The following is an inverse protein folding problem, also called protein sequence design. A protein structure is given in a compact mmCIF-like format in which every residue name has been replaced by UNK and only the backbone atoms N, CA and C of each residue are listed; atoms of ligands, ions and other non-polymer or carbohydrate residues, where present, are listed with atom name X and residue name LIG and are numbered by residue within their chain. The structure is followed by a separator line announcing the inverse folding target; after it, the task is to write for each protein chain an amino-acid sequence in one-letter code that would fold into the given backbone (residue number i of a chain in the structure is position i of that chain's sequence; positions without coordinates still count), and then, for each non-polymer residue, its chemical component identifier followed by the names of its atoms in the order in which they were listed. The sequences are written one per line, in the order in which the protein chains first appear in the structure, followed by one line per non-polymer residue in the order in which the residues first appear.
data_IF_670178010094
#
_entry.id   IF_670178010094
#
_cell.length_a   1.000
_cell.length_b   1.000
_cell.length_c   1.000
_cell.angle_alpha   90.00
_cell.angle_beta   90.00
_cell.angle_gamma   90.00
#
_symmetry.space_group_name_H-M   'P 1'
#
loop_
_entity.id
_entity.type
_entity.pdbx_description
1 polymer ?
#
# COMPACT_ATOMS: atom_id res chain seq x y z
N UNK A 1 8.22 10.78 39.38
CA UNK A 1 7.11 11.06 38.87
C UNK A 1 6.56 10.61 38.24
N UNK A 2 5.15 9.93 38.47
CA UNK A 2 4.64 8.54 37.99
C UNK A 2 4.12 9.23 36.54
N UNK A 3 4.47 9.45 35.96
CA UNK A 3 3.87 9.23 34.40
C UNK A 3 1.99 8.74 34.05
N UNK A 4 1.22 9.86 34.37
CA UNK A 4 -0.08 9.03 34.17
C UNK A 4 -0.16 8.00 32.96
N UNK A 5 -0.44 6.83 33.24
CA UNK A 5 -0.60 5.85 32.02
C UNK A 5 -2.27 6.20 31.15
N UNK A 6 -2.03 7.14 30.25
CA UNK A 6 -2.93 7.36 29.59
C UNK A 6 -3.55 6.02 29.10
N UNK A 7 -4.29 5.59 29.56
CA UNK A 7 -5.40 4.35 28.75
C UNK A 7 -6.04 4.31 27.68
N UNK A 8 -5.51 4.96 26.62
CA UNK A 8 -6.09 4.44 25.55
C UNK A 8 -6.72 3.41 24.86
N UNK A 9 -7.36 3.07 24.37
CA UNK A 9 -7.99 1.67 24.12
C UNK A 9 -6.86 0.45 23.60
N UNK A 10 -6.62 -0.28 23.97
CA UNK A 10 -6.00 -1.36 23.38
C UNK A 10 -5.45 -1.64 22.20
N UNK A 11 -4.46 -1.96 21.34
CA UNK A 11 -4.67 -2.27 19.93
C UNK A 11 -5.28 -3.99 20.30
N UNK A 12 -5.93 -3.65 18.92
CA UNK A 12 -6.65 -5.01 18.80
C UNK A 12 -6.09 -6.08 18.26
N UNK A 13 -5.59 -7.15 18.33
CA UNK A 13 -4.65 -8.09 17.58
C UNK A 13 -5.03 -9.24 17.82
N UNK A 14 -6.25 -9.47 18.14
CA UNK A 14 -6.81 -10.84 17.66
C UNK A 14 -7.01 -11.73 16.48
N UNK A 15 -6.10 -12.61 16.62
CA UNK A 15 -6.38 -13.33 15.20
C UNK A 15 -7.82 -13.79 14.40
N UNK A 16 -8.71 -13.79 14.79
CA UNK A 16 -9.88 -13.61 13.89
C UNK A 16 -10.24 -12.02 13.74
N UNK A 17 -9.83 -11.17 13.99
CA UNK A 17 -9.87 -9.38 13.25
C UNK A 17 -8.61 -9.25 12.40
N UNK A 18 -7.37 -9.96 12.79
CA UNK A 18 -6.19 -10.04 11.67
C UNK A 18 -6.81 -10.63 10.42
N UNK A 19 -7.21 -11.75 10.77
CA UNK A 19 -7.39 -12.59 9.72
C UNK A 19 -8.38 -11.90 8.90
N UNK A 20 -9.96 -11.60 9.40
CA UNK A 20 -10.66 -10.65 8.67
C UNK A 20 -10.40 -9.51 7.87
N UNK A 21 -9.68 -8.60 8.38
CA UNK A 21 -8.94 -7.28 7.77
C UNK A 21 -7.82 -7.82 6.37
N UNK A 22 -7.35 -8.77 6.52
CA UNK A 22 -6.59 -9.39 5.46
C UNK A 22 -7.05 -9.73 4.74
N UNK A 23 -8.87 -10.26 4.69
CA UNK A 23 -9.49 -10.70 3.76
C UNK A 23 -10.24 -9.95 3.04
N UNK A 24 -10.71 -8.53 3.78
CA UNK A 24 -11.61 -7.53 3.52
C UNK A 24 -10.21 -6.49 2.81
N UNK A 25 -9.35 -6.65 2.87
CA UNK A 25 -8.29 -5.60 2.25
C UNK A 25 -7.76 -6.65 0.83
N UNK A 26 -7.65 -7.89 0.87
CA UNK A 26 -7.52 -8.37 -0.31
C UNK A 26 -8.42 -8.35 -1.42
N UNK A 27 -9.73 -8.29 -1.05
CA UNK A 27 -10.83 -8.29 -2.19
C UNK A 27 -11.27 -6.72 -2.24
N UNK A 28 -10.35 -5.86 -1.42
CA UNK A 28 -10.93 -4.56 -1.88
C UNK A 28 -9.73 -4.32 -2.94
N UNK A 29 -8.36 -4.58 -3.00
CA UNK A 29 -7.30 -4.87 -3.75
C UNK A 29 -7.59 -5.37 -4.90
N UNK A 30 -8.40 -6.43 -4.95
CA UNK A 30 -8.86 -7.19 -6.29
C UNK A 30 -9.67 -6.27 -7.12
N UNK A 31 -11.09 -5.41 -6.03
CA UNK A 31 -11.40 -4.90 -6.87
C UNK A 31 -11.11 -3.25 -7.38
N UNK A 32 -10.11 -2.77 -6.76
CA UNK A 32 -9.15 -2.14 -7.89
C UNK A 32 -8.72 -2.52 -8.99
N UNK A 33 -7.91 -3.79 -8.47
CA UNK A 33 -7.49 -4.29 -9.94
C UNK A 33 -8.53 -4.29 -10.88
N UNK A 34 -9.63 -4.76 -11.02
CA UNK A 34 -10.87 -4.87 -11.65
C UNK A 34 -11.38 -3.79 -12.27
N UNK A 35 -11.34 -2.67 -11.63
CA UNK A 35 -11.70 -1.01 -11.82
C UNK A 35 -10.75 -0.55 -12.47
N UNK A 36 -9.38 -0.83 -12.57
CA UNK A 36 -7.84 -0.55 -13.59
C UNK A 36 -8.23 -0.91 -14.79
N UNK A 37 -8.61 -2.36 -14.59
CA UNK A 37 -8.87 -3.15 -16.04
C UNK A 37 -10.10 -2.72 -16.74
N UNK A 38 -11.25 -2.39 -16.41
CA UNK A 38 -12.73 -1.45 -17.04
C UNK A 38 -12.17 -0.41 -17.40
N UNK A 39 -11.50 0.82 -16.87
CA UNK A 39 -10.77 2.08 -17.20
C UNK A 39 -9.94 2.01 -18.30
N UNK A 40 -8.73 0.91 -18.27
CA UNK A 40 -8.36 0.92 -19.62
C UNK A 40 -8.48 0.18 -20.99
N UNK A 41 -9.98 -0.31 -20.46
CA UNK A 41 -10.71 -0.89 -21.75
C UNK A 41 -11.55 0.33 -22.11
N UNK A 42 -12.14 1.17 -21.36
CA UNK A 42 -13.07 2.29 -21.52
C UNK A 42 -12.53 3.19 -22.15
N UNK A 43 -11.37 3.72 -21.79
CA UNK A 43 -10.97 5.00 -22.17
C UNK A 43 -9.36 5.15 -22.71
N UNK A 44 -8.68 6.00 -23.32
CA UNK A 44 -7.58 5.96 -23.51
C UNK A 44 -7.12 7.43 -23.48
N UNK A 45 -5.84 7.79 -23.20
CA UNK A 45 -5.32 9.11 -23.45
C UNK A 45 -5.05 9.65 -22.03
N UNK A 46 -5.33 10.83 -21.86
CA UNK A 46 -5.54 11.51 -20.37
C UNK A 46 -6.28 11.61 -19.64
N UNK A 47 -7.65 10.75 -19.90
CA UNK A 47 -9.12 10.22 -19.26
C UNK A 47 -8.64 9.27 -18.67
N UNK A 48 -8.30 7.66 -19.23
CA UNK A 48 -7.76 7.01 -18.56
C UNK A 48 -6.24 7.19 -17.15
N UNK A 49 -5.44 7.42 -17.76
CA UNK A 49 -4.51 8.22 -17.03
C UNK A 49 -4.86 8.71 -15.86
N UNK A 50 -5.80 9.56 -15.59
CA UNK A 50 -6.44 10.11 -14.98
C UNK A 50 -7.26 9.14 -14.05
N UNK A 51 -8.18 8.60 -14.52
CA UNK A 51 -9.26 7.50 -13.77
C UNK A 51 -8.02 6.69 -13.44
N UNK A 52 -7.55 5.97 -13.78
CA UNK A 52 -6.50 5.10 -13.34
C UNK A 52 -5.60 5.24 -12.20
N UNK A 53 -5.44 6.49 -12.40
CA UNK A 53 -4.20 7.33 -11.38
C UNK A 53 -5.13 7.27 -9.54
N UNK A 54 -6.56 7.80 -9.66
CA UNK A 54 -7.11 7.71 -8.96
C UNK A 54 -7.46 6.51 -8.30
N UNK A 55 -7.95 5.67 -8.95
CA UNK A 55 -8.38 3.84 -7.75
C UNK A 55 -6.73 3.76 -7.83
N UNK A 56 -5.25 4.07 -8.37
CA UNK A 56 -4.17 3.74 -7.73
C UNK A 56 -3.86 4.21 -6.46
N UNK A 57 -4.56 5.68 -6.41
CA UNK A 57 -3.95 6.07 -5.33
C UNK A 57 -5.39 5.50 -4.04
N UNK A 58 -6.16 5.42 -4.56
CA UNK A 58 -7.15 5.01 -3.37
C UNK A 58 -6.67 3.37 -2.66
N UNK A 59 -6.48 2.62 -3.80
CA UNK A 59 -5.54 1.09 -3.38
C UNK A 59 -4.03 1.21 -3.09
N UNK A 60 -3.54 1.77 -3.20
CA UNK A 60 -2.35 2.32 -2.41
C UNK A 60 -2.66 2.71 -0.78
N UNK A 61 -3.64 3.91 -0.39
CA UNK A 61 -4.02 4.46 0.85
C UNK A 61 -4.08 3.15 1.58
N UNK A 62 -5.00 2.71 0.72
CA UNK A 62 -5.96 1.73 1.71
C UNK A 62 -4.94 0.41 1.90
N UNK A 63 -4.23 -0.01 1.33
CA UNK A 63 -3.01 -0.78 1.84
C UNK A 63 -2.05 0.10 2.43
N UNK A 64 -1.63 0.79 2.61
CA UNK A 64 -1.09 1.56 3.51
C UNK A 64 -1.36 2.00 4.45
N UNK A 65 -2.80 2.35 4.46
CA UNK A 65 -3.08 3.03 5.94
C UNK A 65 -4.02 1.97 6.82
N UNK A 66 -5.15 1.05 5.87
CA UNK A 66 -5.87 0.29 6.34
C UNK A 66 -6.01 -0.45 7.90
N UNK A 67 -4.37 -1.11 7.62
CA UNK A 67 -4.30 -2.46 8.74
C UNK A 67 -4.03 -1.92 9.77
N UNK A 68 -3.40 -0.68 9.61
CA UNK A 68 -2.96 0.45 10.77
C UNK A 68 -3.82 0.50 11.58
N UNK A 69 -5.04 1.40 10.82
CA UNK A 69 -6.27 1.87 11.36
C UNK A 69 -7.05 0.96 11.80
N UNK A 70 -7.35 0.31 11.38
CA UNK A 70 -7.90 -1.39 11.70
C UNK A 70 -7.92 -1.52 13.10
N UNK A 71 -6.24 -2.16 13.23
CA UNK A 71 -5.84 -2.34 14.79
C UNK A 71 -5.40 -1.49 15.59
N UNK A 72 -5.68 -0.13 15.46
CA UNK A 72 -5.20 1.10 16.31
C UNK A 72 -3.70 0.90 16.77
N UNK A 73 -3.09 1.09 15.71
CA UNK A 73 -1.36 0.45 15.82
C UNK A 73 -0.52 1.87 16.68
N UNK A 74 0.41 1.55 17.60
CA UNK A 74 1.07 2.65 18.62
C UNK A 74 2.61 1.53 18.51
N UNK A 75 2.64 0.41 19.05
CA UNK A 75 3.76 -0.33 19.28
C UNK A 75 4.05 -1.31 18.37
N UNK A 76 5.35 -2.42 18.15
CA UNK A 76 5.84 -3.24 17.18
C UNK A 76 5.13 -4.11 17.34
N UNK A 77 4.14 -4.62 18.01
CA UNK A 77 2.94 -6.20 18.07
C UNK A 77 1.85 -5.42 16.85
N UNK A 78 1.20 -4.13 17.36
CA UNK A 78 0.61 -3.98 16.26
C UNK A 78 0.86 -4.12 14.91
N UNK A 79 2.23 -3.56 14.73
CA UNK A 79 3.14 -3.12 13.52
C UNK A 79 3.27 -4.40 12.69
N UNK A 80 3.92 -5.94 13.39
CA UNK A 80 4.20 -6.74 12.73
C UNK A 80 2.69 -7.63 12.40
N UNK A 81 1.63 -7.18 13.21
CA UNK A 81 0.27 -7.62 12.82
C UNK A 81 -0.15 -7.09 11.58
N UNK A 82 -0.33 -5.16 11.26
CA UNK A 82 -0.31 -4.94 10.59
C UNK A 82 0.34 -5.48 8.80
N UNK A 83 1.72 -5.48 8.95
CA UNK A 83 2.51 -6.37 8.35
C UNK A 83 1.47 -7.54 7.56
N UNK A 84 1.61 -8.28 8.63
CA UNK A 84 0.73 -9.36 8.58
C UNK A 84 -0.76 -9.25 7.79
N UNK A 85 -1.14 -8.42 7.94
CA UNK A 85 -2.28 -8.17 7.47
C UNK A 85 -2.12 -7.91 5.72
N UNK A 86 -1.19 -7.35 5.70
CA UNK A 86 -0.74 -6.83 4.44
C UNK A 86 -0.06 -8.00 2.99
N UNK A 87 0.30 -8.66 4.41
CA UNK A 87 0.71 -10.12 4.09
C UNK A 87 -0.41 -11.13 3.62
N UNK A 88 -1.60 -11.51 4.21
CA UNK A 88 -2.58 -12.33 4.32
C UNK A 88 -3.94 -11.15 3.12
N UNK A 89 -3.53 -10.23 2.56
CA UNK A 89 -4.47 -9.62 1.78
C UNK A 89 -3.83 -10.08 0.19
N UNK A 90 -2.49 -10.05 -0.06
CA UNK A 90 -1.96 -10.35 -0.95
C UNK A 90 -2.20 -12.07 -1.07
N UNK A 91 -2.10 -12.77 -0.05
CA UNK A 91 -2.25 -13.95 -0.54
C UNK A 91 -4.14 -14.32 -1.16
N UNK A 92 -5.23 -13.34 -0.58
CA UNK A 92 -6.12 -13.43 -0.70
C UNK A 92 -6.22 -13.26 -1.97
N UNK A 93 -5.69 -11.77 -2.98
CA UNK A 93 -5.60 -11.84 -4.18
C UNK A 93 -4.93 -12.75 -5.14
N UNK A 94 -3.89 -13.38 -4.86
CA UNK A 94 -3.65 -14.55 -5.24
C UNK A 94 -3.92 -15.63 -5.43
N UNK A 95 -5.22 -16.28 -4.47
CA UNK A 95 -6.37 -16.88 -4.47
C UNK A 95 -7.56 -16.65 -5.94
N UNK A 96 -7.39 -15.06 -5.71
CA UNK A 96 -8.78 -14.59 -6.85
C UNK A 96 -7.95 -14.44 -8.20
N UNK A 97 -7.09 -14.11 -8.03
CA UNK A 97 -5.93 -13.50 -9.36
C UNK A 97 -6.30 -14.61 -10.26
N UNK A 98 -5.77 -15.78 -9.89
CA UNK A 98 -5.46 -17.03 -11.09
C UNK A 98 -6.60 -17.87 -11.14
N UNK A 99 -7.47 -17.52 -9.84
CA UNK A 99 -9.02 -18.45 -10.46
C UNK A 99 -10.20 -18.06 -10.86
N UNK A 100 -9.88 -16.78 -11.12
CA UNK A 100 -11.00 -15.89 -11.90
C UNK A 100 -10.53 -14.93 -12.42
N UNK A 101 -9.81 -13.57 -11.81
CA UNK A 101 -9.01 -12.83 -13.24
C UNK A 101 -8.29 -12.82 -14.43
N UNK A 102 -7.70 -14.19 -14.19
CA UNK A 102 -6.80 -14.62 -15.27
C UNK A 102 -7.67 -15.17 -16.62
N UNK A 103 -8.87 -16.60 -16.05
CA UNK A 103 -9.20 -17.03 -16.91
C UNK A 103 -10.43 -16.03 -17.49
N UNK A 104 -10.84 -15.06 -16.76
CA UNK A 104 -11.96 -13.72 -17.68
C UNK A 104 -10.90 -13.01 -18.19
N UNK A 105 -9.59 -12.67 -18.14
CA UNK A 105 -8.87 -12.10 -19.30
C UNK A 105 -9.00 -10.65 -18.89
N UNK A 106 -9.09 -10.13 -17.53
CA UNK A 106 -9.25 -9.29 -17.39
C UNK A 106 -8.30 -7.89 -16.71
N UNK A 107 -7.04 -8.62 -17.29
CA UNK A 107 -5.93 -7.53 -17.46
C UNK A 107 -5.14 -8.59 -18.67
N UNK A 108 -4.24 -7.62 -19.62
CA UNK A 108 -3.10 -8.11 -19.69
C UNK A 108 -2.43 -8.93 -18.74
N UNK A 109 -2.17 -10.48 -18.90
CA UNK A 109 -1.00 -11.10 -18.90
C UNK A 109 0.17 -11.11 -19.19
N UNK A 110 1.15 -9.79 -18.63
CA UNK A 110 2.30 -9.58 -19.24
C UNK A 110 3.61 -9.53 -17.87
N UNK A 111 2.91 -9.70 -16.59
CA UNK A 111 3.12 -10.45 -15.57
C UNK A 111 3.36 -12.05 -15.98
N UNK A 112 2.23 -12.66 -15.96
CA UNK A 112 2.35 -14.36 -16.44
C UNK A 112 3.19 -14.30 -17.41
N UNK A 113 3.33 -13.66 -18.48
CA UNK A 113 4.10 -13.97 -19.52
C UNK A 113 5.81 -13.39 -19.50
N UNK A 114 6.26 -12.63 -18.61
CA UNK A 114 7.28 -12.35 -18.44
C UNK A 114 7.86 -13.06 -17.62
N UNK A 115 7.73 -14.33 -16.82
CA UNK A 115 7.45 -15.44 -16.36
C UNK A 115 7.01 -16.73 -17.25
N UNK A 116 7.22 -16.63 -17.83
CA UNK A 116 7.05 -18.07 -19.05
C UNK A 116 6.04 -18.90 -18.87
N UNK A 117 4.75 -18.20 -17.96
CA UNK A 117 3.20 -18.66 -18.22
C UNK A 117 3.60 -19.85 -16.45
N UNK A 118 4.24 -18.71 -15.87
CA UNK A 118 4.21 -19.17 -14.41
C UNK A 118 3.59 -18.40 -13.44
N UNK A 119 2.48 -18.55 -12.36
CA UNK A 119 2.15 -17.74 -11.30
C UNK A 119 3.60 -17.44 -9.92
N UNK A 120 4.64 -18.08 -10.36
CA UNK A 120 5.25 -18.39 -8.85
C UNK A 120 6.54 -16.90 -9.00
N UNK A 121 7.12 -16.27 -9.76
CA UNK A 121 8.04 -15.73 -10.16
C UNK A 121 7.04 -13.90 -9.44
N UNK A 122 5.75 -14.18 -9.61
CA UNK A 122 5.23 -12.77 -9.51
C UNK A 122 4.80 -12.83 -8.32
N UNK A 123 4.28 -14.03 -7.66
CA UNK A 123 3.68 -14.21 -6.63
C UNK A 123 4.22 -13.53 -5.44
N UNK A 124 5.38 -14.04 -4.93
CA UNK A 124 6.59 -12.87 -4.16
C UNK A 124 6.86 -11.46 -4.04
N UNK A 125 6.91 -11.17 -5.06
CA UNK A 125 6.65 -9.37 -5.21
C UNK A 125 5.57 -8.79 -4.25
N UNK A 126 3.95 -9.95 -5.06
CA UNK A 126 2.76 -9.11 -4.32
C UNK A 126 2.87 -9.54 -3.04
N UNK A 127 3.30 -10.33 -1.93
CA UNK A 127 3.93 -10.41 -0.74
C UNK A 127 4.54 -9.27 -0.45
N UNK A 128 5.86 -9.48 -1.13
CA UNK A 128 6.64 -8.43 -0.41
C UNK A 128 5.95 -7.11 -0.68
N UNK A 129 5.15 -6.14 -1.73
CA UNK A 129 4.87 -5.02 -1.52
C UNK A 129 3.85 -5.00 -0.84
N UNK A 130 2.70 -6.13 -0.67
CA UNK A 130 1.80 -5.85 0.00
C UNK A 130 2.20 -5.53 1.89
N UNK A 131 2.87 -6.16 2.01
CA UNK A 131 3.81 -6.65 3.18
C UNK A 131 4.60 -5.29 3.67
N UNK A 132 5.23 -4.89 2.41
CA UNK A 132 6.48 -3.74 2.94
C UNK A 132 4.83 -2.42 2.94
N UNK A 133 4.16 -2.21 2.14
CA UNK A 133 3.41 -0.88 2.44
C UNK A 133 2.25 -1.01 3.91
N UNK A 134 2.19 -2.26 3.95
CA UNK A 134 1.09 -1.96 5.39
C UNK A 134 2.33 -1.60 6.35
N UNK A 135 3.12 -2.86 6.35
CA UNK A 135 4.52 -2.22 7.20
C UNK A 135 4.66 -0.63 7.69
N UNK A 136 5.46 -0.21 6.12
CA UNK A 136 5.67 1.15 6.26
C UNK A 136 4.88 1.85 6.81
N UNK A 137 3.50 1.89 6.35
CA UNK A 137 2.47 2.51 6.62
C UNK A 137 1.88 2.57 8.70
N UNK A 138 1.66 1.33 9.26
CA UNK A 138 1.70 0.80 10.35
C UNK A 138 3.06 1.66 10.96
N UNK A 139 4.00 1.81 10.71
CA UNK A 139 5.74 2.70 11.23
C UNK A 139 4.75 3.91 11.23
N UNK A 140 4.62 4.42 9.93
CA UNK A 140 4.29 5.94 10.08
C UNK A 140 3.00 6.34 11.16
N UNK A 141 1.72 5.72 11.00
CA UNK A 141 0.86 5.79 11.63
C UNK A 141 1.11 5.74 13.66
N UNK A 142 2.07 4.77 14.00
CA UNK A 142 2.31 4.82 15.06
C UNK A 142 3.21 6.03 15.53
N UNK A 143 4.20 6.52 14.88
CA UNK A 143 4.83 8.05 14.77
C UNK A 143 3.83 8.81 15.41
N UNK A 144 3.05 8.93 14.41
CA UNK A 144 1.91 10.07 14.44
C UNK A 144 1.51 10.17 15.61
N UNK A 145 0.81 9.12 16.06
CA UNK A 145 -0.13 8.54 17.44
C UNK A 145 1.00 9.06 18.68
N UNK A 146 2.22 8.91 18.92
CA UNK A 146 3.12 9.43 19.64
C UNK A 146 3.34 10.65 20.03
N UNK A 147 3.04 11.62 18.72
CA UNK A 147 2.82 13.07 18.80
C UNK A 147 1.89 13.29 18.63
N UNK A 148 0.27 12.17 18.69
CA UNK A 148 -0.73 13.54 18.89
C UNK A 148 -0.96 13.78 16.99
N UNK A 149 -0.48 13.70 16.30
CA UNK A 149 -0.58 13.85 14.37
C UNK A 149 -1.29 13.09 13.87
N UNK A 150 -2.23 14.47 12.60
CA UNK A 150 -3.03 13.59 11.47
C UNK A 150 -2.33 12.86 10.87
N UNK A 151 -3.13 11.44 10.76
CA UNK A 151 -3.08 10.76 9.42
C UNK A 151 -3.01 11.21 8.39
N UNK A 152 -4.19 12.52 8.16
CA UNK A 152 -3.66 13.03 6.67
C UNK A 152 -2.60 14.47 6.49
N UNK A 153 -1.81 14.36 7.60
CA UNK A 153 -0.73 15.02 7.20
C UNK A 153 0.22 14.04 6.87
N UNK A 154 0.29 12.55 7.41
CA UNK A 154 1.60 11.58 6.56
C UNK A 154 1.00 11.15 5.16
N UNK A 155 -0.55 11.08 4.62
CA UNK A 155 -0.50 11.01 3.70
C UNK A 155 -0.33 12.08 2.44
N UNK A 156 -0.27 13.21 3.02
CA UNK A 156 0.15 14.47 1.84
C UNK A 156 1.71 14.21 2.29
N UNK A 157 2.34 13.99 3.27
CA UNK A 157 3.89 13.68 3.24
C UNK A 157 4.06 12.54 1.91
N UNK A 158 3.72 12.02 2.20
CA UNK A 158 3.69 10.56 1.15
C UNK A 158 3.56 10.59 0.29
N UNK A 159 2.54 11.36 -0.74
CA UNK A 159 2.36 12.02 -1.88
C UNK A 159 2.77 13.07 -2.25
N UNK A 160 3.57 13.83 -1.54
CA UNK A 160 4.89 14.81 -1.99
C UNK A 160 5.98 14.45 -2.12
N UNK A 161 6.43 13.64 -1.37
CA UNK A 161 8.14 12.51 -1.74
C UNK A 161 7.46 11.79 -2.82
N UNK A 162 6.43 11.19 -3.19
CA UNK A 162 5.69 10.33 -4.59
C UNK A 162 6.22 11.45 -5.41
N UNK A 163 5.21 12.65 -5.70
CA UNK A 163 5.69 14.01 -6.86
C UNK A 163 7.10 13.77 -6.72
N UNK A 164 7.89 13.89 -5.76
CA UNK A 164 9.61 14.13 -5.96
C UNK A 164 10.20 13.50 -6.66
N UNK A 165 10.42 12.43 -5.88
CA UNK A 165 10.90 10.96 -6.52
C UNK A 165 10.25 10.77 -7.54
N UNK A 166 9.42 10.87 -8.32
CA UNK A 166 8.73 10.28 -9.28
C UNK A 166 9.05 11.12 -10.31
N UNK A 167 9.26 12.48 -9.89
CA UNK A 167 9.74 13.64 -11.11
C UNK A 167 11.57 13.89 -11.05
N UNK A 168 12.16 13.35 -10.09
CA UNK A 168 13.24 12.96 -9.86
C UNK A 168 14.10 12.25 -11.09
N UNK A 169 13.10 10.83 -11.00
CA UNK A 169 13.50 9.87 -12.16
C UNK A 169 13.02 9.70 -13.55
N UNK A 170 11.82 10.36 -13.29
CA UNK A 170 11.55 11.31 -15.02
C UNK A 170 12.85 11.88 -15.18
N UNK A 171 12.97 13.05 -14.89
CA UNK A 171 14.28 13.88 -15.08
C UNK A 171 15.96 13.58 -15.21
N UNK A 172 15.53 12.98 -14.54
CA UNK A 172 17.03 12.00 -14.16
C UNK A 172 17.22 10.78 -15.76
N UNK A 173 15.76 10.08 -15.93
CA UNK A 173 15.49 9.53 -17.32
C UNK A 173 16.39 8.09 -16.82
N UNK A 174 15.83 8.19 -15.64
CA UNK A 174 15.85 6.45 -14.97
C UNK A 174 15.19 5.36 -15.81
N UNK A 175 15.93 3.98 -16.39
CA UNK A 175 15.19 3.47 -16.86
C UNK A 175 13.58 3.10 -16.87
N UNK A 176 12.80 3.43 -17.90
CA UNK A 176 11.45 2.99 -17.86
C UNK A 176 10.54 4.03 -17.63
N UNK A 177 11.31 5.44 -16.82
CA UNK A 177 10.50 6.08 -15.77
C UNK A 177 9.89 7.08 -17.08
N UNK A 178 8.80 8.01 -16.70
CA UNK A 178 8.50 8.81 -17.18
C UNK A 178 7.35 10.04 -16.98
N UNK A 179 6.53 10.85 -17.59
CA UNK A 179 5.45 11.42 -16.82
C UNK A 179 4.32 10.66 -17.06
N UNK A 180 4.10 9.12 -16.37
CA UNK A 180 2.77 8.89 -16.34
C UNK A 180 2.45 7.99 -14.82
N UNK A 181 1.08 7.60 -14.92
CA UNK A 181 1.38 6.31 -13.62
C UNK A 181 1.68 5.58 -13.11
N UNK A 182 2.51 4.54 -13.75
CA UNK A 182 3.39 3.51 -14.16
C UNK A 182 4.39 4.13 -12.99
N UNK A 183 4.79 5.02 -13.45
CA UNK A 183 6.51 5.89 -12.48
C UNK A 183 5.81 6.32 -11.35
N UNK A 184 4.72 7.32 -10.80
CA UNK A 184 4.43 7.64 -9.97
C UNK A 184 4.23 6.29 -8.89
N UNK A 185 3.07 5.46 -9.46
CA UNK A 185 2.91 4.09 -8.71
C UNK A 185 4.20 3.49 -7.83
N UNK A 186 4.80 3.36 -8.82
CA UNK A 186 6.52 2.78 -8.35
C UNK A 186 7.19 3.65 -7.38
N UNK A 187 7.08 4.89 -7.84
CA UNK A 187 7.79 5.67 -6.51
C UNK A 187 7.42 5.98 -5.44
N UNK A 188 6.15 5.63 -5.12
CA UNK A 188 5.15 5.63 -3.81
C UNK A 188 6.14 4.56 -2.93
N UNK A 189 7.25 3.28 -3.52
CA UNK A 189 7.79 2.78 -2.46
C UNK A 189 9.26 3.86 -1.41
N UNK A 190 9.71 3.99 -2.39
CA UNK A 190 10.99 4.71 -1.63
C UNK A 190 10.05 6.12 -0.85
N UNK A 191 9.39 6.90 -1.26
CA UNK A 191 8.60 7.88 -0.61
C UNK A 191 8.08 7.39 0.51
N UNK A 192 7.04 6.38 0.36
CA UNK A 192 6.90 5.81 2.18
C UNK A 192 8.09 5.53 2.43
N UNK A 193 9.00 4.81 2.37
CA UNK A 193 9.89 4.83 3.38
C UNK A 193 10.68 5.98 3.92
N UNK A 194 11.34 6.63 3.07
CA UNK A 194 11.33 8.20 2.99
C UNK A 194 10.53 9.05 4.34
N UNK A 195 9.27 8.51 4.22
CA UNK A 195 7.94 9.35 4.88
C UNK A 195 8.22 8.70 6.24
N UNK A 196 8.32 7.60 6.23
CA UNK A 196 8.14 6.40 7.34
C UNK A 196 9.78 7.16 8.61
N UNK A 197 11.09 7.08 7.73
CA UNK A 197 11.95 7.65 8.85
C UNK A 197 11.67 8.98 9.04
N UNK A 198 11.17 10.24 8.25
CA UNK A 198 11.00 11.29 8.79
C UNK A 198 9.89 11.59 9.81
N UNK A 199 9.08 10.60 9.80
CA UNK A 199 7.84 10.66 10.95
C UNK A 199 8.64 10.06 12.06
N UNK A 200 9.54 9.00 12.02
CA UNK A 200 10.46 8.36 13.00
C UNK A 200 10.89 9.62 14.20
N UNK A 201 11.96 10.08 12.69
CA UNK A 201 13.19 11.13 13.61
C UNK A 201 11.97 12.17 14.25
N UNK A 202 10.89 12.75 13.55
CA UNK A 202 10.15 13.78 14.40
C UNK A 202 9.53 13.53 15.11
N UNK A 203 9.01 12.47 15.43
CA UNK A 203 8.29 11.59 17.12
C UNK A 203 9.61 11.53 18.08
N UNK A 204 10.79 10.94 17.59
CA UNK A 204 11.90 11.01 18.19
C UNK A 204 12.20 12.22 19.17
N UNK A 205 12.02 13.40 18.44
CA UNK A 205 12.25 14.92 19.02
C UNK A 205 11.42 15.61 20.01
N UNK A 206 10.35 14.84 19.83
CA UNK A 206 8.84 15.68 20.76
C UNK A 206 9.07 14.67 22.15
#
# INVERSE_FOLDING_TARGET
MATAVRYDAPESLDIPRVVRSAVILGVVQTVCVVLVSIINRAFEGVVDSALTGVIVVIGLAATIFLPAIWLRVRGIDGISAAAGIGLGAALVFMVIDPLLLQPLGVYTNRWHEVGGGSNWWYHPVWWMLSAFLAWMGAWTVANHARRDASIGAAAIMIVVLTGVVGALAAVAHFPGAGWNVPTFAVAVLPALALATLISDRTARRT
#
